data_IF_502156383113
#
_entry.id   IF_502156383113
#
_cell.length_a   1.000
_cell.length_b   1.000
_cell.length_c   1.000
_cell.angle_alpha   90.00
_cell.angle_beta   90.00
_cell.angle_gamma   90.00
#
_symmetry.space_group_name_H-M   'P 1'
#
loop_
_entity.id
_entity.type
_entity.pdbx_description
1 polymer ?
#
# COMPACT_ATOMS: atom_id res chain seq x y z
N UNK A 1 19.52 -14.61 31.32
CA UNK A 1 19.09 -15.27 29.89
C UNK A 1 17.72 -15.83 29.63
N UNK A 2 16.88 -16.83 30.83
CA UNK A 2 16.04 -17.58 30.65
C UNK A 2 14.74 -16.67 30.85
N UNK A 3 14.62 -15.43 30.91
CA UNK A 3 13.59 -14.80 31.48
C UNK A 3 13.48 -13.79 30.24
N UNK A 4 14.45 -13.77 29.31
CA UNK A 4 14.77 -12.83 27.88
C UNK A 4 14.10 -14.06 26.86
N UNK A 5 14.67 -14.88 26.84
CA UNK A 5 14.16 -15.57 26.04
C UNK A 5 12.63 -16.19 25.94
N UNK A 6 12.21 -16.44 27.12
CA UNK A 6 11.03 -16.31 27.67
C UNK A 6 10.02 -15.73 27.00
N UNK A 7 10.44 -14.22 27.49
CA UNK A 7 9.82 -12.85 26.62
C UNK A 7 9.80 -13.08 25.30
N UNK A 8 11.01 -13.12 24.45
CA UNK A 8 10.84 -13.17 23.03
C UNK A 8 10.45 -14.21 22.59
N UNK A 9 10.42 -15.45 23.24
CA UNK A 9 9.42 -16.37 22.92
C UNK A 9 7.74 -16.22 22.60
N UNK A 10 7.39 -15.47 23.51
CA UNK A 10 5.88 -15.09 23.69
C UNK A 10 5.47 -13.93 22.75
N UNK A 11 6.37 -13.30 22.45
CA UNK A 11 6.28 -12.06 21.57
C UNK A 11 6.00 -13.22 19.99
N UNK A 12 6.71 -13.98 19.91
CA UNK A 12 7.15 -14.65 18.84
C UNK A 12 5.69 -15.27 18.22
N UNK A 13 5.32 -16.14 18.94
CA UNK A 13 3.93 -16.71 19.30
C UNK A 13 2.89 -16.03 19.56
N UNK A 14 2.56 -14.51 19.69
CA UNK A 14 1.27 -13.83 19.53
C UNK A 14 1.53 -13.53 18.48
N UNK A 15 2.46 -12.63 17.51
CA UNK A 15 3.04 -11.56 16.69
C UNK A 15 2.34 -12.98 15.31
N UNK A 16 2.62 -14.55 15.45
CA UNK A 16 2.38 -15.30 14.71
C UNK A 16 0.78 -15.50 14.81
N UNK A 17 0.51 -15.79 15.72
CA UNK A 17 -1.48 -16.02 15.77
C UNK A 17 -1.73 -14.82 15.38
N UNK A 18 -1.25 -13.56 15.61
CA UNK A 18 -2.02 -12.61 15.23
C UNK A 18 -2.13 -12.52 13.40
N UNK A 19 -0.69 -12.81 12.82
CA UNK A 19 -1.03 -12.88 11.68
C UNK A 19 -1.58 -14.11 11.05
N UNK A 20 -1.36 -15.00 11.61
CA UNK A 20 -2.18 -16.56 10.87
C UNK A 20 -3.73 -16.34 11.10
N UNK A 21 -4.49 -16.00 12.61
CA UNK A 21 -5.53 -15.11 12.91
C UNK A 21 -6.03 -14.23 11.49
N UNK A 22 -5.38 -13.44 11.45
CA UNK A 22 -4.99 -12.08 10.11
C UNK A 22 -5.95 -13.28 8.87
N UNK A 23 -5.03 -13.72 8.33
CA UNK A 23 -5.10 -14.50 6.68
C UNK A 23 -6.36 -15.39 7.06
N UNK A 24 -6.40 -15.98 8.02
CA UNK A 24 -8.15 -16.61 8.11
C UNK A 24 -9.01 -16.07 7.98
N UNK A 25 -8.96 -14.55 8.43
CA UNK A 25 -10.28 -13.92 8.63
C UNK A 25 -10.20 -13.23 7.14
N UNK A 26 -9.36 -13.04 6.79
CA UNK A 26 -9.49 -12.17 5.67
C UNK A 26 -9.93 -12.65 4.24
N UNK A 27 -9.37 -13.72 4.31
CA UNK A 27 -9.61 -15.02 3.15
C UNK A 27 -11.40 -15.50 3.67
N UNK A 28 -11.50 -16.40 5.01
CA UNK A 28 -12.57 -16.75 5.31
C UNK A 28 -13.77 -15.91 5.04
N UNK A 29 -14.08 -14.75 5.57
CA UNK A 29 -14.80 -13.67 6.01
C UNK A 29 -15.68 -13.34 4.59
N UNK A 30 -14.85 -13.32 3.48
CA UNK A 30 -15.33 -12.78 1.62
C UNK A 30 -16.28 -14.47 1.31
N UNK A 31 -15.16 -15.37 1.55
CA UNK A 31 -15.60 -17.10 1.13
C UNK A 31 -16.93 -17.41 2.07
N UNK A 32 -16.83 -17.20 3.15
CA UNK A 32 -17.99 -17.62 4.36
C UNK A 32 -19.40 -16.18 3.43
N UNK A 33 -18.92 -15.33 3.13
CA UNK A 33 -20.23 -14.59 2.84
C UNK A 33 -20.67 -14.97 1.47
N UNK A 34 -19.55 -15.34 0.42
CA UNK A 34 -20.06 -16.28 -0.76
C UNK A 34 -21.16 -17.61 -0.58
N UNK A 35 -20.89 -18.15 -0.09
CA UNK A 35 -21.74 -19.41 0.66
C UNK A 35 -22.86 -19.54 1.23
N UNK A 36 -22.90 -18.37 1.93
CA UNK A 36 -23.88 -17.63 2.64
C UNK A 36 -25.68 -17.20 1.39
N UNK A 37 -24.67 -16.46 0.58
CA UNK A 37 -25.59 -15.71 -0.17
C UNK A 37 -25.54 -16.53 -1.91
N UNK A 38 -25.03 -17.61 -1.77
CA UNK A 38 -25.40 -18.44 -3.08
C UNK A 38 -24.90 -17.72 -4.26
N UNK A 39 -24.05 -17.26 -3.76
CA UNK A 39 -23.37 -16.67 -5.38
C UNK A 39 -22.13 -18.04 -6.24
N UNK A 40 -22.27 -17.69 -7.70
CA UNK A 40 -22.30 -18.26 -8.45
C UNK A 40 -20.63 -18.88 -8.24
N UNK A 41 -19.75 -20.30 -8.41
CA UNK A 41 -18.80 -20.13 -8.11
C UNK A 41 -17.89 -20.42 -8.82
N UNK A 42 -18.66 -20.23 -10.07
CA UNK A 42 -17.64 -20.29 -11.77
C UNK A 42 -16.74 -19.15 -11.92
N UNK A 43 -17.94 -17.64 -11.24
CA UNK A 43 -16.55 -16.65 -11.08
C UNK A 43 -15.49 -16.54 -10.55
N UNK A 44 -15.09 -17.65 -9.80
CA UNK A 44 -13.62 -17.98 -9.12
C UNK A 44 -12.99 -19.01 -9.79
N UNK A 45 -13.01 -19.47 -10.87
CA UNK A 45 -12.91 -20.68 -11.08
C UNK A 45 -12.08 -20.63 -12.76
N UNK A 46 -12.42 -19.31 -13.57
CA UNK A 46 -12.06 -18.60 -14.82
C UNK A 46 -10.49 -18.26 -14.43
N UNK A 47 -9.91 -18.11 -15.08
CA UNK A 47 -8.07 -17.35 -14.93
C UNK A 47 -7.54 -17.74 -16.34
N UNK A 48 -7.17 -16.38 -17.07
CA UNK A 48 -7.23 -15.02 -16.30
C UNK A 48 -8.99 -14.68 -15.95
N UNK A 49 -9.06 -13.31 -14.55
CA UNK A 49 -10.07 -13.07 -14.34
C UNK A 49 -10.75 -12.26 -15.81
N UNK A 50 -11.58 -12.50 -15.92
CA UNK A 50 -12.68 -12.02 -17.01
C UNK A 50 -13.90 -10.76 -16.34
N UNK A 51 -13.96 -9.86 -17.06
CA UNK A 51 -15.13 -8.35 -16.32
C UNK A 51 -16.50 -9.89 -17.31
N UNK A 52 -17.35 -9.14 -15.98
CA UNK A 52 -18.80 -9.14 -16.62
C UNK A 52 -19.94 -9.71 -15.47
N UNK A 53 -19.40 -10.10 -14.39
CA UNK A 53 -20.12 -10.69 -13.26
C UNK A 53 -20.82 -9.40 -12.51
N UNK A 54 -20.18 -8.46 -12.78
CA UNK A 54 -20.79 -6.98 -11.61
C UNK A 54 -21.53 -6.05 -12.93
N UNK A 55 -22.51 -5.63 -13.23
CA UNK A 55 -22.79 -4.68 -13.80
C UNK A 55 -23.28 -3.25 -12.66
N UNK A 56 -22.46 -2.52 -12.70
CA UNK A 56 -21.44 -1.33 -11.65
C UNK A 56 -22.93 -0.27 -12.12
N UNK A 57 -23.80 0.60 -10.72
CA UNK A 57 -24.54 1.58 -11.15
C UNK A 57 -23.76 2.79 -11.46
N UNK A 58 -24.64 3.30 -12.45
CA UNK A 58 -24.12 4.73 -12.92
C UNK A 58 -23.68 5.58 -12.07
N UNK A 59 -23.21 6.96 -12.55
CA UNK A 59 -22.69 8.19 -11.53
C UNK A 59 -23.76 8.61 -10.76
N UNK A 60 -23.12 9.00 -9.88
CA UNK A 60 -24.12 9.32 -8.94
C UNK A 60 -23.32 10.85 -8.28
N UNK A 61 -23.94 12.01 -8.98
CA UNK A 61 -23.55 13.49 -8.50
C UNK A 61 -23.53 13.98 -7.18
N UNK A 62 -24.85 13.57 -6.32
CA UNK A 62 -24.21 13.75 -4.40
C UNK A 62 -23.63 12.74 -4.04
N UNK A 63 -23.46 11.99 -4.10
CA UNK A 63 -22.37 10.45 -3.83
C UNK A 63 -20.70 11.38 -4.21
N UNK A 64 -20.72 11.58 -5.51
CA UNK A 64 -19.24 12.29 -6.18
C UNK A 64 -18.86 13.59 -5.39
N UNK A 65 -19.81 14.47 -4.87
CA UNK A 65 -19.42 15.70 -4.77
C UNK A 65 -19.46 15.78 -3.19
N UNK A 66 -19.99 14.83 -2.62
CA UNK A 66 -19.38 14.15 -0.95
C UNK A 66 -18.15 13.79 -0.72
N UNK A 67 -17.69 12.66 -2.06
CA UNK A 67 -16.28 12.38 -1.57
C UNK A 67 -15.34 13.05 -2.16
N UNK A 68 -15.75 14.47 -3.03
CA UNK A 68 -15.02 15.31 -3.14
C UNK A 68 -14.63 16.31 -2.12
N UNK A 69 -15.79 17.00 -1.55
CA UNK A 69 -15.57 17.14 -0.24
C UNK A 69 -14.52 17.07 0.78
N UNK A 70 -14.77 14.96 1.02
CA UNK A 70 -13.98 14.67 1.85
C UNK A 70 -12.27 15.17 1.18
N UNK A 71 -12.15 14.59 -0.12
CA UNK A 71 -10.74 14.64 -0.33
C UNK A 71 -10.43 15.92 -0.25
N UNK A 72 -10.94 16.97 -0.75
CA UNK A 72 -10.60 18.44 -0.45
C UNK A 72 -10.43 18.91 0.68
N UNK A 73 -11.18 18.59 1.83
CA UNK A 73 -11.22 18.68 3.32
C UNK A 73 -9.23 17.94 3.53
N UNK A 74 -9.36 16.79 3.50
CA UNK A 74 -8.12 15.89 3.58
C UNK A 74 -6.89 16.88 2.85
N UNK A 75 -7.05 17.32 1.89
CA UNK A 75 -5.64 18.12 1.36
C UNK A 75 -5.81 19.13 1.84
N UNK A 76 -6.82 20.19 2.23
CA UNK A 76 -6.59 21.27 2.55
C UNK A 76 -6.32 21.13 3.90
N UNK A 77 -6.26 20.13 4.75
CA UNK A 77 -5.57 19.92 6.14
C UNK A 77 -4.34 19.69 5.80
N UNK A 78 -3.88 19.27 5.35
CA UNK A 78 -2.54 18.74 5.14
C UNK A 78 -1.88 19.97 4.32
N UNK A 79 -2.36 21.00 3.35
CA UNK A 79 -1.80 22.21 3.33
C UNK A 79 -1.72 22.75 4.01
N UNK A 80 -2.57 23.09 5.16
CA UNK A 80 -2.65 24.30 6.28
C UNK A 80 -2.09 23.43 7.25
N UNK A 81 -1.32 22.50 7.31
CA UNK A 81 -0.53 21.67 8.29
C UNK A 81 0.95 22.36 7.81
N UNK A 82 1.10 21.84 6.58
CA UNK A 82 2.55 22.06 5.93
C UNK A 82 2.65 23.63 6.04
N UNK A 83 1.89 24.69 5.79
CA UNK A 83 1.79 26.13 5.78
C UNK A 83 2.26 26.59 6.69
N UNK A 84 1.65 25.99 7.76
CA UNK A 84 2.06 26.46 9.24
C UNK A 84 2.92 25.52 10.34
N UNK A 85 3.66 24.02 9.26
CA UNK A 85 4.79 23.94 10.22
C UNK A 85 6.24 24.93 9.92
N UNK A 86 7.15 24.90 11.18
CA UNK A 86 7.68 25.09 11.14
C UNK A 86 9.13 25.77 9.40
N UNK A 87 9.26 26.50 8.92
CA UNK A 87 9.95 27.09 7.89
C UNK A 87 11.66 26.64 8.34
N UNK A 88 11.88 25.04 8.27
CA UNK A 88 13.06 24.85 8.65
C UNK A 88 13.66 24.36 7.51
N UNK A 89 15.10 25.19 7.59
CA UNK A 89 15.79 25.19 6.09
C UNK A 89 16.22 23.49 6.18
N UNK A 90 16.14 23.23 4.40
CA UNK A 90 16.81 22.01 4.45
C UNK A 90 18.17 21.75 4.80
N UNK A 91 18.94 20.45 5.67
CA UNK A 91 18.74 19.21 4.89
C UNK A 91 19.31 17.78 5.63
N UNK A 92 18.89 16.96 6.06
CA UNK A 92 19.86 16.01 6.83
C UNK A 92 20.33 15.21 5.59
N UNK A 93 21.53 15.59 6.03
CA UNK A 93 22.63 15.19 4.92
C UNK A 93 22.74 14.02 5.11
N UNK A 94 23.47 12.87 4.19
CA UNK A 94 24.75 12.85 3.21
C UNK A 94 24.47 13.53 1.57
N UNK A 95 24.91 14.08 0.70
CA UNK A 95 25.19 14.36 -0.72
C UNK A 95 26.42 14.50 -1.00
N UNK A 96 27.37 12.70 -1.11
CA UNK A 96 28.19 12.24 -2.07
C UNK A 96 27.85 12.03 -3.39
N UNK A 97 28.81 11.29 -3.86
CA UNK A 97 28.31 11.09 -5.60
C UNK A 97 26.76 10.13 -5.63
N UNK A 98 26.34 10.29 -6.60
CA UNK A 98 24.82 9.47 -6.89
C UNK A 98 25.57 8.25 -7.23
N UNK A 99 24.52 7.01 -6.34
CA UNK A 99 25.59 5.56 -6.94
C UNK A 99 25.53 5.36 -8.68
N UNK A 100 26.31 4.71 -9.06
CA UNK A 100 26.27 3.97 -10.12
C UNK A 100 24.90 2.90 -10.53
N UNK A 101 24.89 2.33 -9.32
CA UNK A 101 22.98 1.39 -9.58
C UNK A 101 21.92 2.25 -9.54
N UNK A 102 21.84 3.29 -9.13
CA UNK A 102 21.00 4.62 -9.32
C UNK A 102 21.01 4.76 -10.94
N UNK A 103 21.95 4.96 -11.12
CA UNK A 103 22.00 5.44 -12.86
C UNK A 103 21.61 4.07 -13.81
N UNK A 104 21.99 2.93 -13.15
CA UNK A 104 21.60 1.68 -13.98
C UNK A 104 19.83 1.34 -13.56
N UNK A 105 19.32 1.77 -12.50
CA UNK A 105 18.06 2.21 -12.43
C UNK A 105 17.25 3.00 -13.19
N UNK A 106 17.87 4.25 -13.16
CA UNK A 106 17.09 5.18 -14.17
C UNK A 106 17.27 4.83 -15.64
N UNK A 107 18.39 4.54 -16.18
CA UNK A 107 18.35 3.80 -17.92
C UNK A 107 17.29 2.53 -17.76
N UNK A 108 17.29 1.66 -16.89
CA UNK A 108 16.15 0.83 -16.62
C UNK A 108 14.72 1.16 -17.09
N UNK A 109 14.83 1.90 -16.10
CA UNK A 109 13.27 2.91 -15.81
C UNK A 109 13.05 3.64 -17.54
N UNK A 110 13.48 4.54 -18.10
CA UNK A 110 13.65 4.64 -19.09
C UNK A 110 13.32 3.97 -20.13
N UNK A 111 14.31 3.04 -20.44
CA UNK A 111 14.05 1.84 -21.57
C UNK A 111 12.61 1.59 -21.61
N UNK A 112 12.75 0.89 -19.93
CA UNK A 112 11.16 -0.10 -19.76
C UNK A 112 9.88 1.12 -20.36
N UNK A 113 9.99 2.55 -19.99
CA UNK A 113 8.92 3.30 -19.95
C UNK A 113 8.92 3.52 -21.47
N UNK A 114 9.88 3.71 -22.25
CA UNK A 114 9.63 3.39 -23.90
C UNK A 114 9.27 2.48 -24.17
N UNK A 115 9.88 1.50 -23.83
CA UNK A 115 8.82 0.24 -23.97
C UNK A 115 7.56 -0.07 -24.18
N UNK A 116 6.85 0.23 -22.90
CA UNK A 116 5.79 0.27 -22.48
C UNK A 116 4.68 0.77 -23.40
N UNK A 117 5.56 2.39 -23.42
CA UNK A 117 4.41 3.46 -24.15
C UNK A 117 4.41 3.28 -25.57
N UNK A 118 5.45 2.06 -25.69
CA UNK A 118 5.28 1.89 -27.51
C UNK A 118 6.45 3.38 -28.13
N UNK A 119 7.10 3.83 -27.26
CA UNK A 119 8.17 4.82 -27.98
C UNK A 119 9.46 4.42 -29.03
N UNK A 120 9.88 2.85 -28.73
CA UNK A 120 10.41 2.07 -29.24
C UNK A 120 9.60 0.94 -30.45
N UNK A 121 10.84 0.58 -31.42
CA UNK A 121 9.64 -0.10 -32.85
C UNK A 121 10.38 -1.57 -31.59
N UNK A 122 9.29 -2.10 -30.93
CA UNK A 122 9.92 -3.26 -30.05
C UNK A 122 8.82 -4.16 -30.12
N UNK A 123 9.06 -5.57 -30.38
CA UNK A 123 7.72 -6.81 -30.53
C UNK A 123 7.01 -6.36 -29.17
N UNK A 124 5.74 -6.75 -29.65
CA UNK A 124 4.55 -6.61 -28.29
C UNK A 124 5.30 -7.84 -27.16
N UNK A 125 5.58 -8.92 -27.20
CA UNK A 125 6.44 -9.46 -26.59
C UNK A 125 7.26 -8.85 -25.31
N UNK A 126 8.17 -8.34 -25.66
CA UNK A 126 8.78 -6.81 -24.91
C UNK A 126 7.58 -6.08 -24.32
N UNK A 127 6.75 -5.06 -24.79
CA UNK A 127 5.51 -4.33 -24.29
C UNK A 127 5.28 -5.40 -22.79
N UNK A 128 4.33 -6.73 -23.21
CA UNK A 128 3.80 -7.42 -22.00
C UNK A 128 5.05 -7.41 -20.86
N UNK A 129 5.88 -7.63 -21.08
CA UNK A 129 6.92 -8.08 -19.66
C UNK A 129 7.37 -6.47 -19.38
N UNK A 130 7.46 -5.61 -19.94
CA UNK A 130 8.09 -4.18 -20.09
C UNK A 130 7.30 -3.61 -18.12
N UNK A 131 6.18 -3.74 -17.90
CA UNK A 131 6.22 -3.13 -16.19
C UNK A 131 7.24 -3.38 -15.15
N UNK A 132 7.51 -5.15 -15.26
CA UNK A 132 8.34 -5.15 -13.73
C UNK A 132 9.46 -4.58 -14.26
N UNK A 133 10.51 -4.59 -15.25
CA UNK A 133 11.74 -3.98 -15.27
C UNK A 133 11.46 -2.19 -15.26
N UNK A 134 10.36 -2.12 -15.62
CA UNK A 134 9.93 -0.45 -15.40
C UNK A 134 10.12 0.22 -13.82
N UNK A 135 9.02 -0.98 -13.12
CA UNK A 135 9.10 -0.55 -11.66
C UNK A 135 10.43 -0.78 -10.96
N UNK A 136 11.10 -1.42 -11.14
CA UNK A 136 12.44 -2.30 -10.95
C UNK A 136 13.45 -1.06 -10.67
N UNK A 137 13.20 -0.51 -11.97
CA UNK A 137 13.87 0.34 -12.31
C UNK A 137 13.81 2.03 -11.52
N UNK A 138 12.53 1.75 -10.97
CA UNK A 138 11.69 2.95 -10.17
C UNK A 138 12.21 2.84 -8.63
N UNK A 139 12.04 1.51 -8.33
CA UNK A 139 12.65 1.19 -7.40
C UNK A 139 13.79 1.33 -6.53
N UNK A 140 14.95 1.31 -8.02
CA UNK A 140 16.45 1.46 -7.92
C UNK A 140 16.44 2.54 -7.63
N UNK A 141 15.82 3.77 -8.48
CA UNK A 141 16.13 5.48 -8.21
C UNK A 141 15.63 6.09 -7.07
N UNK A 142 14.45 5.04 -6.52
CA UNK A 142 14.18 5.80 -4.97
C UNK A 142 15.12 5.19 -3.84
N UNK A 143 15.51 4.13 -3.90
CA UNK A 143 16.77 3.73 -2.98
C UNK A 143 17.99 4.62 -3.41
N UNK A 144 18.44 4.95 -4.43
CA UNK A 144 19.73 5.58 -4.62
C UNK A 144 19.52 7.17 -4.39
N UNK A 145 18.27 7.63 -4.31
CA UNK A 145 17.73 8.94 -3.84
C UNK A 145 17.65 8.66 -2.52
N UNK A 146 17.11 8.63 -2.36
CA UNK A 146 17.17 8.15 -0.54
C UNK A 146 18.74 7.93 -0.19
N UNK A 147 19.61 6.85 -0.54
CA UNK A 147 20.89 6.18 -0.47
C UNK A 147 21.64 7.75 -0.54
N UNK A 148 21.75 9.57 -1.76
CA UNK A 148 21.95 10.25 -1.80
C UNK A 148 21.74 11.43 -1.10
N UNK A 149 20.65 11.19 -0.45
CA UNK A 149 19.91 12.42 0.71
C UNK A 149 20.23 11.93 2.21
N UNK A 150 20.11 10.32 2.44
CA UNK A 150 20.44 10.54 3.87
C UNK A 150 21.91 9.66 3.94
N UNK A 151 22.36 8.99 3.44
CA UNK A 151 23.84 8.54 3.31
C UNK A 151 22.96 6.99 3.73
N UNK A 152 21.65 6.36 3.34
CA UNK A 152 21.07 5.38 3.50
C UNK A 152 20.15 5.14 3.16
N UNK A 153 19.74 3.92 2.66
CA UNK A 153 18.54 3.19 1.98
C UNK A 153 18.03 1.64 2.60
N UNK A 154 16.71 1.67 1.98
CA UNK A 154 16.26 0.23 2.48
C UNK A 154 17.33 -0.48 1.99
N UNK A 155 17.27 -0.84 0.58
CA UNK A 155 18.50 -1.36 -0.17
C UNK A 155 19.61 -2.30 0.81
N UNK A 156 20.85 -1.13 0.78
CA UNK A 156 21.39 -1.23 1.36
C UNK A 156 21.44 -1.55 3.41
N UNK A 157 20.70 -0.79 4.09
CA UNK A 157 20.15 -1.29 5.40
C UNK A 157 19.71 -2.74 5.47
N UNK A 158 19.08 -3.02 4.74
CA UNK A 158 18.93 -4.59 5.13
C UNK A 158 17.73 -4.81 4.00
N UNK A 159 19.50 -5.84 3.09
CA UNK A 159 19.30 -6.39 1.84
C UNK A 159 18.14 -7.72 1.84
N UNK A 160 18.33 -8.23 2.87
CA UNK A 160 17.22 -9.96 3.02
C UNK A 160 16.06 -9.20 3.32
N UNK A 161 15.43 -8.17 4.09
CA UNK A 161 14.11 -8.03 4.08
C UNK A 161 13.37 -7.26 2.86
N UNK A 162 14.49 -6.11 2.39
CA UNK A 162 13.99 -5.75 1.27
C UNK A 162 14.16 -6.69 0.08
N UNK A 163 14.84 -7.49 -0.52
CA UNK A 163 14.00 -9.01 -1.14
C UNK A 163 13.37 -9.50 -0.99
N UNK A 164 13.29 -9.94 0.40
CA UNK A 164 11.84 -10.30 0.79
C UNK A 164 10.45 -9.71 0.61
N UNK A 165 10.51 -8.44 0.37
CA UNK A 165 9.41 -7.53 0.37
C UNK A 165 9.04 -8.10 -0.97
N UNK A 166 9.44 -8.45 -2.46
CA UNK A 166 8.78 -9.21 -3.34
C UNK A 166 8.24 -10.34 -3.56
N UNK A 167 8.65 -11.41 -2.85
CA UNK A 167 7.24 -12.49 -2.93
C UNK A 167 6.38 -12.21 -1.63
N UNK A 168 6.79 -11.30 -0.53
CA UNK A 168 5.49 -11.02 0.02
C UNK A 168 4.24 -10.09 -0.50
N UNK A 169 4.83 -9.11 -1.39
CA UNK A 169 4.04 -8.35 -2.01
C UNK A 169 3.41 -8.84 -3.35
N UNK A 170 3.99 -10.47 -3.79
CA UNK A 170 2.79 -10.68 -4.76
C UNK A 170 1.60 -11.38 -3.97
N UNK A 171 2.13 -11.69 -3.04
CA UNK A 171 1.20 -12.52 -1.74
C UNK A 171 -0.18 -11.71 -1.67
N UNK A 172 0.61 -10.89 -1.29
CA UNK A 172 -0.05 -9.58 -0.77
C UNK A 172 -1.12 -8.58 -1.91
N UNK A 173 -0.62 -8.78 -3.07
CA UNK A 173 -1.71 -8.02 -3.99
C UNK A 173 -2.42 -9.24 -4.74
N UNK A 174 -2.32 -10.43 -5.00
CA UNK A 174 -3.02 -11.36 -5.53
C UNK A 174 -4.26 -11.67 -4.08
N UNK A 175 -4.47 -11.28 -3.32
CA UNK A 175 -5.42 -11.03 -1.96
C UNK A 175 -6.24 -9.83 -2.28
N UNK A 176 -5.79 -8.74 -3.01
CA UNK A 176 -6.46 -7.37 -3.70
C UNK A 176 -7.24 -8.51 -5.15
N UNK A 177 -6.69 -8.60 -5.67
CA UNK A 177 -7.27 -9.39 -6.69
C UNK A 177 -8.75 -10.54 -6.32
N UNK A 178 -7.96 -11.49 -5.26
CA UNK A 178 -9.18 -12.33 -5.11
C UNK A 178 -10.42 -11.58 -4.32
N UNK A 179 -10.33 -10.42 -3.67
CA UNK A 179 -11.24 -9.45 -3.30
C UNK A 179 -11.48 -8.64 -4.30
N UNK A 180 -11.24 -8.46 -5.48
CA UNK A 180 -11.60 -8.24 -6.69
C UNK A 180 -12.75 -8.57 -7.53
N UNK A 181 -12.75 -10.27 -7.19
CA UNK A 181 -13.80 -11.09 -7.67
C UNK A 181 -14.40 -11.06 -7.20
N UNK A 182 -15.11 -10.10 -6.38
CA UNK A 182 -16.37 -9.79 -5.44
C UNK A 182 -16.71 -8.50 -6.21
N UNK A 183 -16.21 -7.76 -5.85
CA UNK A 183 -16.19 -6.25 -7.09
C UNK A 183 -16.34 -5.80 -7.72
N UNK A 184 -15.52 -6.53 -8.54
CA UNK A 184 -15.19 -6.38 -9.94
C UNK A 184 -14.59 -4.73 -10.49
N UNK A 185 -14.30 -4.01 -9.31
CA UNK A 185 -13.49 -2.73 -9.54
C UNK A 185 -12.70 -2.59 -10.52
N UNK A 186 -11.94 -3.20 -11.29
CA UNK A 186 -10.69 -3.34 -11.97
C UNK A 186 -11.00 -4.54 -12.94
N UNK A 187 -10.46 -4.35 -14.48
CA UNK A 187 -10.01 -5.79 -15.43
C UNK A 187 -8.86 -5.25 -15.76
N UNK A 188 -8.21 -6.51 -16.23
CA UNK A 188 -7.03 -6.65 -16.99
C UNK A 188 -7.73 -6.21 -18.79
N UNK A 189 -6.92 -5.18 -19.81
CA UNK A 189 -7.01 -5.52 -20.86
C UNK A 189 -5.72 -6.09 -21.94
N UNK A 190 -6.24 -6.62 -22.87
CA UNK A 190 -4.50 -7.24 -23.15
C UNK A 190 -4.28 -8.67 -22.71
N UNK A 191 -4.96 -9.15 -22.22
CA UNK A 191 -4.47 -10.99 -21.17
C UNK A 191 -5.43 -11.95 -21.84
N UNK A 192 -6.36 -11.74 -22.85
CA UNK A 192 -7.12 -12.17 -22.93
C UNK A 192 -6.75 -13.21 -23.97
N UNK A 193 -6.10 -13.44 -24.72
CA UNK A 193 -4.92 -14.06 -25.17
C UNK A 193 -3.75 -14.87 -24.60
N UNK A 194 -3.88 -14.50 -23.48
CA UNK A 194 -2.88 -15.37 -22.64
C UNK A 194 -3.44 -16.45 -21.86
N UNK A 195 -2.62 -17.91 -21.63
CA UNK A 195 -2.47 -18.88 -21.19
C UNK A 195 -2.54 -18.44 -19.73
N UNK A 196 -3.31 -19.77 -18.77
CA UNK A 196 -3.43 -19.25 -16.98
C UNK A 196 -1.66 -19.53 -16.74
N UNK A 197 -1.12 -19.68 -16.66
CA UNK A 197 0.64 -19.91 -16.67
C UNK A 197 1.16 -18.41 -16.98
N UNK A 198 1.10 -18.43 -17.92
CA UNK A 198 1.72 -17.25 -18.41
C UNK A 198 0.79 -15.68 -17.63
N UNK A 199 -0.12 -15.51 -17.67
CA UNK A 199 -0.34 -14.40 -16.67
C UNK A 199 -0.29 -14.70 -15.44
N UNK A 200 0.04 -15.84 -14.43
CA UNK A 200 0.41 -16.05 -13.01
C UNK A 200 2.00 -15.72 -13.39
N UNK A 201 2.61 -15.86 -14.08
CA UNK A 201 3.80 -15.43 -14.03
C UNK A 201 4.22 -14.11 -13.95
N UNK A 202 3.56 -13.51 -15.02
CA UNK A 202 3.33 -11.83 -15.37
C UNK A 202 2.96 -11.35 -14.33
N UNK A 203 1.30 -11.71 -14.01
CA UNK A 203 1.03 -10.80 -12.68
C UNK A 203 1.68 -10.89 -11.56
N UNK A 204 2.58 -11.90 -11.03
CA UNK A 204 3.09 -12.07 -9.77
C UNK A 204 4.33 -11.20 -9.59
N UNK A 205 5.22 -11.15 -10.81
CA UNK A 205 6.33 -10.66 -11.68
C UNK A 205 5.74 -8.75 -11.04
N UNK A 206 4.87 -8.55 -11.41
CA UNK A 206 4.00 -6.96 -11.25
C UNK A 206 3.68 -6.79 -10.23
N UNK A 207 3.07 -7.11 -9.31
CA UNK A 207 2.44 -7.48 -8.57
C UNK A 207 3.58 -7.65 -7.08
N UNK A 208 4.63 -8.00 -7.09
CA UNK A 208 5.78 -8.19 -6.63
C UNK A 208 6.54 -6.81 -6.18
N UNK A 209 6.41 -5.61 -7.03
CA UNK A 209 6.78 -4.04 -6.99
C UNK A 209 6.18 -3.48 -6.21
N UNK A 210 5.02 -3.90 -5.15
CA UNK A 210 4.27 -3.05 -5.02
C UNK A 210 4.86 -2.26 -3.06
N UNK A 211 4.83 -3.60 -2.59
CA UNK A 211 5.39 -3.16 -0.96
C UNK A 211 6.73 -2.89 -1.51
N UNK A 212 7.81 -3.09 -1.75
CA UNK A 212 9.06 -3.00 -2.32
C UNK A 212 9.34 -0.82 -2.51
N UNK A 213 8.10 -0.84 -3.57
CA UNK A 213 7.74 0.46 -4.33
C UNK A 213 7.27 1.77 -3.26
N UNK A 214 6.29 1.38 -2.50
CA UNK A 214 5.95 2.20 -1.35
C UNK A 214 6.83 2.32 -0.27
N UNK A 215 7.71 0.86 -0.05
CA UNK A 215 8.19 0.96 1.50
C UNK A 215 9.99 2.38 0.94
N UNK A 216 10.45 2.03 -0.10
CA UNK A 216 11.26 2.71 -0.64
C UNK A 216 10.81 3.84 -1.04
N UNK A 217 9.60 4.89 -1.69
CA UNK A 217 9.06 5.71 -1.42
C UNK A 217 9.26 6.44 0.30
N UNK A 218 8.52 5.58 1.01
CA UNK A 218 8.72 6.15 2.35
C UNK A 218 9.71 6.46 3.04
N UNK A 219 10.73 5.53 2.42
CA UNK A 219 11.95 5.46 2.76
C UNK A 219 13.00 7.01 2.35
N UNK A 220 12.52 7.50 0.98
CA UNK A 220 12.85 8.98 0.29
C UNK A 220 11.97 9.68 1.02
N UNK A 221 10.98 9.57 1.76
CA UNK A 221 10.00 10.76 2.13
C UNK A 221 10.52 11.09 3.26
N UNK A 222 11.30 10.23 4.51
CA UNK A 222 12.16 10.25 5.61
C UNK A 222 13.27 11.66 5.66
N UNK A 223 13.40 12.02 4.37
CA UNK A 223 14.14 13.48 3.80
C UNK A 223 13.09 14.50 4.26
N UNK A 224 12.44 14.48 3.62
CA UNK A 224 10.88 16.09 3.98
C UNK A 224 10.91 15.82 5.32
N UNK A 225 11.34 16.62 6.03
CA UNK A 225 11.15 17.35 7.18
C UNK A 225 9.56 17.58 7.79
N UNK A 226 8.75 18.06 6.59
CA UNK A 226 7.23 18.33 6.40
C UNK A 226 6.84 17.09 7.94
N UNK A 227 7.19 16.06 7.30
CA UNK A 227 5.97 14.71 8.18
C UNK A 227 6.95 14.52 9.50
N UNK A 228 8.04 15.19 9.78
CA UNK A 228 8.28 15.00 11.39
C UNK A 228 7.60 16.12 11.88
N UNK A 229 7.23 17.11 11.46
CA UNK A 229 7.36 18.07 12.50
C UNK A 229 5.47 19.00 12.05
N UNK A 230 4.58 19.31 11.01
CA UNK A 230 3.34 19.51 10.36
C UNK A 230 2.26 18.37 11.07
N UNK A 231 2.76 17.52 11.48
CA UNK A 231 1.74 16.38 11.72
C UNK A 231 1.86 16.29 13.32
N UNK A 232 1.92 16.86 14.04
CA UNK A 232 1.84 16.42 15.97
C UNK A 232 0.62 17.28 16.51
N UNK A 233 -0.28 16.25 17.06
CA UNK A 233 -1.21 16.45 17.81
C UNK A 233 -1.23 15.98 18.94
N UNK A 234 -0.89 16.91 20.44
CA UNK A 234 -1.02 16.99 21.71
C UNK A 234 -2.14 16.15 22.28
N UNK A 235 -3.19 16.60 21.49
CA UNK A 235 -4.61 16.38 21.51
C UNK A 235 -4.51 14.66 21.77
N UNK A 236 -3.97 13.51 20.75
CA UNK A 236 -3.80 12.26 20.83
C UNK A 236 -2.78 11.79 21.45
N UNK A 237 -1.93 12.93 22.32
CA UNK A 237 -0.89 12.39 22.92
C UNK A 237 -1.29 11.35 24.46
N UNK A 238 -0.46 9.62 24.81
CA UNK A 238 -0.60 9.26 25.80
C UNK A 238 -2.69 7.95 25.33
N UNK A 239 -3.18 8.31 24.65
CA UNK A 239 -3.89 7.79 24.48
C UNK A 239 -3.28 6.16 23.71
N UNK A 240 -4.38 5.43 24.08
CA UNK A 240 -4.40 3.96 23.73
C UNK A 240 -4.99 3.26 23.49
N UNK A 241 -5.18 2.38 22.26
CA UNK A 241 -6.56 2.01 21.34
C UNK A 241 -6.79 0.79 22.09
N UNK A 242 -8.43 0.86 22.42
CA UNK A 242 -9.21 0.34 23.35
C UNK A 242 -9.79 -1.34 23.22
N UNK A 243 -9.36 -2.35 23.36
CA UNK A 243 -10.17 -3.50 22.72
C UNK A 243 -11.34 -3.30 22.81
N UNK A 244 -12.27 -3.05 23.36
CA UNK A 244 -13.62 -3.07 22.60
C UNK A 244 -13.84 -2.36 21.56
N UNK A 245 -13.36 -1.37 21.30
CA UNK A 245 -13.08 -0.11 20.13
C UNK A 245 -12.66 -1.00 18.91
N UNK A 246 -11.25 -2.00 19.02
CA UNK A 246 -10.66 -2.55 18.61
C UNK A 246 -11.60 -3.98 17.94
N UNK A 247 -12.40 -4.70 18.73
CA UNK A 247 -13.02 -5.64 18.70
C UNK A 247 -14.44 -5.50 17.38
N UNK A 248 -15.19 -3.77 18.06
CA UNK A 248 -16.23 -3.79 17.31
C UNK A 248 -15.79 -3.18 15.99
N UNK A 249 -14.74 -2.75 15.81
CA UNK A 249 -13.70 -2.41 14.35
C UNK A 249 -13.55 -3.65 13.76
N UNK A 250 -13.23 -4.46 14.03
CA UNK A 250 -12.64 -6.28 13.75
C UNK A 250 -14.55 -6.29 13.31
N UNK A 251 -14.97 -6.29 14.02
CA UNK A 251 -16.47 -7.32 13.60
C UNK A 251 -17.32 -6.51 12.47
N UNK A 252 -16.78 -4.75 11.93
CA UNK A 252 -17.74 -4.39 10.97
C UNK A 252 -16.50 -4.80 9.87
N UNK A 253 -15.77 -4.39 10.15
CA UNK A 253 -14.31 -5.15 8.95
C UNK A 253 -14.77 -6.37 8.45
N UNK A 254 -15.04 -7.11 9.68
CA UNK A 254 -15.24 -8.70 8.88
C UNK A 254 -17.13 -9.12 8.17
N UNK A 255 -17.45 -8.33 8.53
CA UNK A 255 -19.67 -8.39 7.94
C UNK A 255 -18.93 -8.13 6.72
N UNK A 256 -18.02 -6.59 6.59
CA UNK A 256 -18.25 -5.63 5.51
C UNK A 256 -17.54 -6.77 4.20
N UNK A 257 -16.61 -7.40 4.96
CA UNK A 257 -15.57 -8.15 3.63
C UNK A 257 -16.71 -9.64 3.23
N UNK A 258 -17.49 -9.98 4.28
CA UNK A 258 -18.35 -10.98 4.23
C UNK A 258 -20.05 -10.33 3.21
N UNK A 259 -20.22 -9.07 2.99
CA UNK A 259 -21.36 -8.66 2.56
C UNK A 259 -20.87 -7.95 1.27
N UNK A 260 -19.87 -8.13 0.97
CA UNK A 260 -18.84 -7.03 -0.57
C UNK A 260 -19.89 -7.54 -1.32
N UNK A 261 -20.00 -8.69 -1.32
CA UNK A 261 -20.49 -9.59 -2.82
C UNK A 261 -21.73 -9.22 -3.02
N UNK A 262 -22.43 -8.91 -1.77
CA UNK A 262 -24.01 -8.80 -2.15
C UNK A 262 -24.16 -7.58 -2.44
N UNK A 263 -23.26 -6.39 -2.15
CA UNK A 263 -23.28 -4.93 -2.29
C UNK A 263 -22.47 -4.13 -2.80
N UNK A 264 -21.37 -5.09 -4.05
CA UNK A 264 -20.51 -4.82 -4.82
C UNK A 264 -20.79 -2.73 -4.60
N UNK A 265 -21.63 -2.45 -5.03
CA UNK A 265 -21.86 -0.89 -5.65
C UNK A 265 -21.34 -0.04 -3.74
N UNK A 266 -21.82 -0.65 -2.76
CA UNK A 266 -21.66 0.42 -1.96
C UNK A 266 -20.17 -0.22 -1.18
N UNK A 267 -20.03 -1.65 -0.93
CA UNK A 267 -19.22 -2.28 0.07
C UNK A 267 -17.99 -2.12 -0.77
N UNK A 268 -17.75 -2.28 -1.91
CA UNK A 268 -16.34 -2.01 -2.72
C UNK A 268 -15.01 -1.12 -1.50
N UNK A 269 -15.69 -0.05 -1.36
CA UNK A 269 -14.14 0.90 -0.54
C UNK A 269 -13.41 -0.04 0.90
N UNK A 270 -14.57 -0.91 1.10
CA UNK A 270 -14.24 -1.81 2.15
C UNK A 270 -12.80 -2.87 1.64
N UNK A 271 -12.90 -2.86 0.64
CA UNK A 271 -11.76 -3.86 0.10
C UNK A 271 -10.30 -3.27 0.27
N UNK A 272 -10.34 -1.71 -0.12
CA UNK A 272 -9.32 -0.97 0.44
C UNK A 272 -8.66 -0.64 1.99
N UNK A 273 -9.82 -1.09 2.57
CA UNK A 273 -10.15 -0.77 4.06
C UNK A 273 -10.09 -1.52 5.16
N UNK A 274 -10.41 -2.71 5.15
CA UNK A 274 -11.13 -3.92 5.89
C UNK A 274 -10.08 -4.39 5.89
N UNK A 275 -8.65 -4.82 5.14
CA UNK A 275 -7.64 -5.30 6.12
C UNK A 275 -6.95 -4.54 6.37
N UNK A 276 -6.60 -3.64 6.21
CA UNK A 276 -5.88 -2.42 7.20
C UNK A 276 -6.51 -3.01 8.42
N UNK A 277 -7.89 -2.39 8.93
CA UNK A 277 -8.39 -2.35 9.85
C UNK A 277 -8.48 -3.90 10.59
N UNK A 278 -8.44 -4.55 10.16
CA UNK A 278 -8.28 -6.11 10.27
C UNK A 278 -6.60 -6.35 11.08
N UNK A 279 -5.84 -6.02 10.34
CA UNK A 279 -4.70 -6.51 11.10
C UNK A 279 -4.51 -5.34 11.84
N UNK A 280 -4.77 -4.38 12.13
CA UNK A 280 -4.53 -3.49 13.01
C UNK A 280 -5.58 -3.43 14.54
N UNK A 281 -6.77 -4.18 14.36
CA UNK A 281 -7.90 -4.54 15.90
C UNK A 281 -6.85 -5.67 16.43
N UNK A 282 -6.44 -6.60 15.20
CA UNK A 282 -6.07 -7.92 16.15
C UNK A 282 -4.90 -7.54 16.90
N UNK A 283 -3.86 -6.73 15.86
CA UNK A 283 -2.38 -6.50 16.81
C UNK A 283 -2.61 -5.33 17.78
N UNK A 284 -3.71 -5.05 18.39
CA UNK A 284 -4.00 -4.52 19.47
C UNK A 284 -4.89 -5.87 20.30
N UNK A 285 -5.17 -6.41 20.37
CA UNK A 285 -5.84 -7.55 21.00
C UNK A 285 -4.76 -8.66 21.54
N UNK A 286 -3.49 -9.09 20.59
CA UNK A 286 -2.52 -9.53 20.54
C UNK A 286 -1.50 -9.07 21.39
N UNK A 287 -1.90 -7.49 21.71
CA UNK A 287 -0.50 -6.47 22.31
C UNK A 287 0.69 -7.06 21.37
N UNK A 288 0.95 -6.74 19.89
CA UNK A 288 1.73 -6.48 19.40
C UNK A 288 2.36 -5.03 18.70
N UNK A 289 3.14 -4.78 18.32
CA UNK A 289 3.62 -3.44 18.19
C UNK A 289 3.09 -3.00 17.10
N UNK A 290 1.74 -1.46 17.01
CA UNK A 290 1.10 -1.30 15.97
C UNK A 290 1.14 -0.48 15.65
N UNK A 291 1.06 0.48 14.33
CA UNK A 291 1.18 2.09 13.77
C UNK A 291 0.48 3.08 14.81
N UNK A 292 -1.13 2.38 15.16
CA UNK A 292 -1.49 3.84 15.95
C UNK A 292 -1.47 3.25 17.59
N UNK A 293 -0.86 2.74 17.93
CA UNK A 293 -0.09 2.60 19.42
C UNK A 293 1.00 3.74 19.38
N UNK A 294 2.00 3.48 18.21
CA UNK A 294 2.90 4.49 18.02
C UNK A 294 2.80 5.83 17.71
N UNK A 295 1.79 6.09 16.85
CA UNK A 295 0.98 7.54 16.84
C UNK A 295 0.33 7.86 17.68
N UNK A 296 0.10 7.09 18.89
CA UNK A 296 -0.85 7.91 19.93
C UNK A 296 -0.16 8.06 20.98
N UNK A 297 0.43 6.88 21.32
CA UNK A 297 1.63 7.49 22.29
C UNK A 297 2.40 8.55 22.05
N UNK A 298 3.35 8.97 20.52
CA UNK A 298 3.89 10.04 20.23
C UNK A 298 3.10 11.17 20.85
N UNK A 299 2.09 10.87 19.41
CA UNK A 299 0.76 12.15 19.24
C UNK A 299 1.42 12.68 18.15
N UNK A 300 2.59 12.00 17.19
CA UNK A 300 3.18 12.30 15.90
C UNK A 300 2.25 11.43 14.99
N UNK A 301 1.22 12.05 13.97
CA UNK A 301 0.44 11.62 12.91
C UNK A 301 1.42 11.78 11.84
N UNK A 302 2.78 11.92 11.72
CA UNK A 302 3.89 12.09 10.58
C UNK A 302 3.88 10.87 9.91
N UNK A 303 4.23 9.79 10.63
CA UNK A 303 4.58 8.69 9.78
C UNK A 303 3.12 8.61 9.46
N UNK A 304 2.10 8.56 9.20
CA UNK A 304 0.90 8.37 8.70
C UNK A 304 0.35 8.67 7.70
N UNK A 305 0.74 10.03 7.78
CA UNK A 305 1.19 10.88 6.45
C UNK A 305 1.76 10.34 5.66
N UNK A 306 3.27 10.70 6.01
CA UNK A 306 4.11 9.85 5.19
C UNK A 306 3.98 8.77 4.35
N UNK A 307 3.01 7.54 4.80
CA UNK A 307 2.82 6.33 4.26
C UNK A 307 1.79 6.83 3.48
N UNK A 308 0.88 7.52 4.29
CA UNK A 308 -0.17 7.64 2.56
C UNK A 308 0.47 8.82 1.68
N UNK A 309 1.29 9.66 1.81
CA UNK A 309 1.75 10.27 0.39
C UNK A 309 2.29 9.31 -0.17
N UNK A 310 3.56 8.65 0.34
CA UNK A 310 4.30 7.50 -0.51
C UNK A 310 3.46 6.53 -1.61
N UNK A 311 2.45 5.84 -0.65
CA UNK A 311 0.90 5.78 -1.41
C UNK A 311 0.53 6.18 -2.57
N UNK A 312 0.40 7.69 -2.16
CA UNK A 312 -0.86 8.27 -3.12
C UNK A 312 0.60 8.71 -4.37
N UNK A 313 1.39 9.20 -3.95
CA UNK A 313 2.60 8.94 -5.07
C UNK A 313 3.29 7.86 -5.93
N UNK A 314 3.72 6.54 -5.50
CA UNK A 314 3.82 5.44 -6.33
C UNK A 314 2.17 4.96 -7.23
N UNK A 315 0.65 5.17 -6.49
CA UNK A 315 -0.78 5.55 -7.20
C UNK A 315 -0.26 6.38 -8.46
N UNK A 316 -0.02 7.65 -8.51
CA UNK A 316 0.42 8.79 -9.74
C UNK A 316 1.36 8.07 -10.82
N UNK A 317 2.39 7.79 -10.50
CA UNK A 317 3.37 6.97 -11.04
C UNK A 317 2.53 5.27 -11.34
N UNK A 318 1.61 4.85 -10.68
CA UNK A 318 0.84 3.56 -11.61
C UNK A 318 0.05 3.40 -12.52
N UNK A 319 -0.60 5.03 -11.98
CA UNK A 319 -1.85 5.37 -13.33
C UNK A 319 -1.24 5.98 -14.26
N UNK A 320 -0.18 6.47 -14.34
CA UNK A 320 0.75 7.36 -15.39
C UNK A 320 0.89 6.27 -16.15
N UNK A 321 1.94 5.09 -15.91
CA UNK A 321 2.56 4.33 -16.68
C UNK A 321 1.70 3.06 -16.92
N UNK A 322 0.73 3.04 -16.46
CA UNK A 322 -0.96 1.98 -17.16
C UNK A 322 -0.95 2.46 -17.92
N UNK A 323 -1.25 3.87 -18.40
CA UNK A 323 -2.06 4.95 -19.11
C UNK A 323 -1.83 4.47 -20.77
N UNK A 324 -0.92 4.57 -20.97
CA UNK A 324 -0.58 3.81 -22.71
C UNK A 324 0.26 2.33 -22.41
N UNK A 325 0.32 1.53 -21.62
CA UNK A 325 0.94 0.16 -21.39
C UNK A 325 -0.47 -0.71 -21.87
N UNK A 326 0.62 -1.95 -22.46
CA UNK A 326 0.45 -3.31 -22.93
C UNK A 326 0.49 -4.18 -22.37
N UNK A 327 -0.63 -5.29 -21.36
CA UNK A 327 -1.87 -4.96 -21.02
C UNK A 327 -1.36 -3.73 -20.11
N UNK A 328 -3.15 -3.96 -19.85
CA UNK A 328 -3.26 -2.78 -18.89
C UNK A 328 -4.43 -3.18 -18.13
N UNK A 329 -4.47 -1.86 -16.81
CA UNK A 329 -5.90 -2.34 -15.73
C UNK A 329 -7.08 -1.08 -16.26
N UNK A 330 -7.70 -1.15 -16.62
CA UNK A 330 -9.10 -0.47 -16.38
C UNK A 330 -10.09 -0.26 -15.29
N UNK A 331 -9.96 0.74 -14.56
CA UNK A 331 -11.38 0.78 -13.58
C UNK A 331 -13.06 0.99 -14.00
N UNK A 332 -13.57 0.36 -13.44
CA UNK A 332 -14.80 0.23 -13.64
C UNK A 332 -15.33 0.73 -11.88
N UNK A 333 -15.87 1.77 -11.55
CA UNK A 333 -15.86 2.08 -10.00
C UNK A 333 -17.25 2.74 -9.90
N UNK A 334 -18.10 2.02 -9.26
CA UNK A 334 -19.19 2.39 -9.15
C UNK A 334 -19.55 4.17 -8.95
N UNK A 335 -20.95 5.03 -9.26
CA UNK A 335 -21.07 6.31 -8.38
C UNK A 335 -20.16 7.59 -8.87
N UNK A 336 -18.72 6.79 -9.13
CA UNK A 336 -17.38 7.76 -8.87
C UNK A 336 -16.66 7.56 -9.64
N UNK A 337 -16.95 7.23 -11.30
CA UNK A 337 -15.97 6.59 -11.80
C UNK A 337 -15.20 8.00 -13.13
N UNK A 338 -16.03 9.43 -12.99
CA UNK A 338 -15.89 10.33 -13.40
C UNK A 338 -14.31 11.20 -12.95
N UNK A 339 -13.92 11.95 -14.44
CA UNK A 339 -12.73 12.78 -14.21
C UNK A 339 -11.31 12.07 -13.97
N UNK A 340 -11.14 10.93 -14.51
CA UNK A 340 -9.77 10.75 -14.76
C UNK A 340 -8.40 11.49 -14.73
N UNK A 341 -7.46 11.09 -14.01
CA UNK A 341 -6.04 11.71 -14.15
C UNK A 341 -5.36 9.90 -14.07
N UNK A 342 -5.14 10.28 -15.73
CA UNK A 342 -4.55 9.22 -16.28
C UNK A 342 -5.80 8.01 -16.25
N UNK A 343 -5.54 6.72 -15.57
CA UNK A 343 -6.21 5.85 -16.03
C UNK A 343 -7.79 5.95 -14.24
N UNK A 344 -7.26 6.15 -13.70
CA UNK A 344 -8.10 6.10 -12.47
C UNK A 344 -8.88 7.71 -12.34
N UNK A 345 -10.36 7.34 -11.70
CA UNK A 345 -10.88 8.70 -11.34
C UNK A 345 -10.38 9.21 -10.29
N UNK A 346 -10.59 10.65 -10.18
CA UNK A 346 -10.29 11.53 -8.92
C UNK A 346 -10.44 11.30 -7.58
N UNK A 347 -11.51 10.77 -7.63
CA UNK A 347 -11.66 10.00 -6.42
C UNK A 347 -11.19 9.03 -5.52
N UNK A 348 -11.01 7.91 -6.58
CA UNK A 348 -9.92 6.76 -6.13
C UNK A 348 -8.61 6.73 -5.83
N UNK A 349 -8.09 7.88 -5.89
CA UNK A 349 -6.86 8.33 -5.55
C UNK A 349 -6.74 8.28 -3.97
N UNK A 350 -8.20 8.54 -3.35
CA UNK A 350 -8.60 8.13 -1.90
C UNK A 350 -8.09 6.83 -0.96
N UNK A 351 -8.48 5.82 -2.20
CA UNK A 351 -7.55 4.60 -1.61
C UNK A 351 -6.42 4.50 -0.96
N UNK A 352 -5.52 5.19 -2.08
CA UNK A 352 -4.09 5.08 -1.97
C UNK A 352 -3.28 5.76 -0.27
N UNK A 353 -4.83 6.34 -0.03
CA UNK A 353 -4.09 6.74 1.72
C UNK A 353 -3.97 6.16 2.69
N UNK A 354 -5.07 4.71 2.72
CA UNK A 354 -5.19 3.66 3.58
C UNK A 354 -4.16 2.82 2.94
N UNK A 355 -3.95 2.21 1.90
CA UNK A 355 -3.32 1.55 1.31
C UNK A 355 -1.80 2.00 1.49
N UNK A 356 -1.14 2.72 2.18
CA UNK A 356 -0.15 2.91 2.50
C UNK A 356 0.16 2.49 3.93
N UNK A 357 -0.61 2.75 4.55
CA UNK A 357 -0.84 2.29 5.96
C UNK A 357 -1.15 0.58 5.87
N UNK A 358 -1.15 -0.02 5.25
CA UNK A 358 -1.64 -1.06 4.84
C UNK A 358 -0.70 -1.93 4.39
N UNK A 359 0.08 -1.31 3.37
CA UNK A 359 1.59 -1.71 3.19
C UNK A 359 2.37 -1.91 3.97
N UNK A 360 2.36 -0.87 5.36
CA UNK A 360 3.51 -0.93 6.29
C UNK A 360 3.17 -1.68 7.18
N UNK A 361 1.74 -2.14 7.59
CA UNK A 361 1.06 -3.30 8.47
C UNK A 361 1.58 -4.59 7.82
N UNK A 362 1.48 -5.02 6.75
CA UNK A 362 1.82 -6.00 5.85
C UNK A 362 3.51 -6.18 5.98
N UNK A 363 4.48 -5.14 5.14
CA UNK A 363 5.80 -5.39 5.34
C UNK A 363 6.44 -5.41 6.90
N UNK A 364 5.66 -5.23 8.46
CA UNK A 364 6.02 -5.76 9.53
C UNK A 364 5.89 -6.91 9.84
N UNK A 365 5.85 -7.94 8.78
CA UNK A 365 6.27 -9.27 9.13
C UNK A 365 7.95 -9.17 8.91
N UNK A 366 8.34 -8.25 7.82
CA UNK A 366 9.60 -8.49 7.38
C UNK A 366 10.76 -7.62 8.29
N UNK A 367 9.61 -6.47 8.76
CA UNK A 367 11.03 -5.17 9.29
C UNK A 367 9.95 -4.42 10.29
N UNK A 368 10.51 -4.49 11.56
CA UNK A 368 10.20 -3.93 13.01
C UNK A 368 9.14 -2.41 11.88
N UNK A 369 7.67 -2.25 12.77
CA UNK A 369 6.78 -1.13 12.70
C UNK A 369 7.89 0.43 13.02
N UNK A 370 8.55 0.28 13.61
CA UNK A 370 9.12 1.32 14.44
C UNK A 370 10.20 1.97 13.35
N UNK A 371 10.77 0.93 12.54
CA UNK A 371 11.69 1.15 11.65
C UNK A 371 11.66 1.37 10.09
N UNK A 372 9.88 0.91 10.06
CA UNK A 372 9.23 1.50 8.86
C UNK A 372 8.70 3.01 9.03
N UNK A 373 8.42 3.39 9.94
CA UNK A 373 8.10 4.38 10.42
C UNK A 373 9.18 5.59 11.02
N UNK A 374 11.02 5.26 11.45
CA UNK A 374 11.29 5.89 11.59
C UNK A 374 11.66 6.31 12.93
N UNK A 375 11.13 5.81 13.80
CA UNK A 375 11.26 6.17 15.45
C UNK A 375 12.48 5.84 16.33
N UNK A 376 12.95 4.42 15.88
CA UNK A 376 14.68 3.76 15.82
C UNK A 376 15.71 5.44 15.90
N UNK A 377 15.30 6.14 15.00
CA UNK A 377 15.96 7.00 15.13
C UNK A 377 16.89 8.03 15.91
N UNK A 378 15.92 8.12 17.16
CA UNK A 378 15.61 9.37 18.16
C UNK A 378 16.17 8.51 19.36
N UNK A 379 15.65 7.41 19.61
CA UNK A 379 16.67 6.66 20.84
C UNK A 379 17.88 6.54 21.04
N UNK A 380 18.80 6.12 20.17
CA UNK A 380 20.22 6.58 20.02
C UNK A 380 21.04 7.65 19.96
N UNK A 381 20.25 8.84 19.92
CA UNK A 381 20.58 10.05 19.77
C UNK A 381 20.62 10.91 21.32
N UNK A 382 19.68 10.13 21.67
CA UNK A 382 19.40 10.98 23.17
C UNK A 382 20.71 10.10 24.53
N UNK A 383 21.23 8.95 23.79
CA UNK A 383 22.02 8.16 24.82
C UNK A 383 23.53 8.90 24.30
N UNK A 384 23.56 9.45 22.91
CA UNK A 384 25.09 9.85 22.66
C UNK A 384 25.25 11.57 22.87
N UNK A 385 24.14 12.38 23.46
CA UNK A 385 24.05 13.61 24.17
C UNK A 385 24.35 13.39 25.87
N UNK A 386 24.08 12.38 26.00
CA UNK A 386 24.59 12.29 27.66
C UNK A 386 25.94 11.64 27.94
#
# INVERSE_FOLDING_TARGET
MALYSDRQSNFNIRFFACYLLAAIILVGAPLVGMVLTGQDLERFTRFPPRPGYVIHAKDNWPLFFLGLTLFVSLIALWVKRALRAPKILDVRGAKGAFPLWGWLGLSLLLAAWGVSWNLLPVGQWLRNWSFTPLWLGFILVLNALSKWRMGTCLLTSRPLSFWLLFPLSSVFWWYFEFLNRFVENWYYVGVETFGSLQYALMASLAFSTVLPGVLSMNELLKSVRLFEYAFIFEGLKGRHPRKDLALAVLLISVAGLGLMGLFPDYLFPLLWVSPLLVICSLKVWFNVPNLLELVFSSGNLGPVARLAASALACGLFWEMWNFWSYPKWVYSIPFVGQFKVFEMPILGYLGYLPFGLECAAVASILIPIEEIIGLGALGNRQSQAQ
#
